data_IF_940049790330
#
_entry.id   IF_940049790330
#
_cell.length_a   1.000
_cell.length_b   1.000
_cell.length_c   1.000
_cell.angle_alpha   90.00
_cell.angle_beta   90.00
_cell.angle_gamma   90.00
#
_symmetry.space_group_name_H-M   'P 1'
#
loop_
_entity.id
_entity.type
_entity.pdbx_description
1 polymer ?
#
# COMPACT_ATOMS: atom_id res chain seq x y z
N UNK A 1 -45.93 -16.39 9.39
CA UNK A 1 -44.82 -17.04 9.59
C UNK A 1 -44.01 -16.30 10.74
N UNK A 2 -43.42 -16.59 11.53
CA UNK A 2 -43.07 -16.32 12.67
C UNK A 2 -41.24 -16.15 12.62
N UNK A 3 -40.59 -14.86 12.18
CA UNK A 3 -39.24 -14.39 11.84
C UNK A 3 -38.45 -14.67 12.99
N UNK A 4 -37.48 -15.76 12.78
CA UNK A 4 -36.55 -16.24 13.91
C UNK A 4 -35.32 -15.06 14.43
N UNK A 5 -35.79 -14.11 15.21
CA UNK A 5 -34.96 -13.35 15.77
C UNK A 5 -33.32 -13.77 15.49
N UNK A 6 -32.51 -12.91 15.01
CA UNK A 6 -31.59 -12.30 14.81
C UNK A 6 -30.28 -13.28 15.63
N UNK A 7 -30.69 -12.98 16.87
CA UNK A 7 -29.84 -13.29 17.99
C UNK A 7 -29.78 -14.98 18.23
N UNK A 8 -30.97 -15.61 17.61
CA UNK A 8 -31.11 -17.01 17.89
C UNK A 8 -30.48 -17.50 16.41
N UNK A 9 -30.18 -16.80 15.30
CA UNK A 9 -29.27 -17.48 14.23
C UNK A 9 -27.63 -17.16 14.74
N UNK A 10 -27.48 -15.57 15.33
CA UNK A 10 -25.71 -15.40 16.02
C UNK A 10 -25.78 -16.89 16.70
N UNK A 11 -26.76 -17.16 17.56
CA UNK A 11 -26.36 -18.28 18.96
C UNK A 11 -26.07 -19.62 18.64
N UNK A 12 -26.78 -19.83 17.26
CA UNK A 12 -26.64 -21.35 16.63
C UNK A 12 -25.33 -21.17 15.93
N UNK A 13 -25.30 -20.31 15.16
CA UNK A 13 -23.80 -20.13 14.47
C UNK A 13 -22.40 -20.03 15.29
N UNK A 14 -22.56 -19.15 16.48
CA UNK A 14 -21.40 -19.58 17.80
C UNK A 14 -21.23 -20.98 18.01
N UNK A 15 -22.75 -21.69 17.82
CA UNK A 15 -22.77 -23.08 18.35
C UNK A 15 -22.38 -24.00 17.66
N UNK A 16 -22.51 -23.64 16.29
CA UNK A 16 -21.71 -24.62 15.43
C UNK A 16 -20.13 -24.31 15.35
N UNK A 17 -19.76 -23.42 15.40
CA UNK A 17 -18.20 -22.60 15.33
C UNK A 17 -17.94 -23.41 16.06
N UNK A 18 -18.44 -23.62 17.47
CA UNK A 18 -17.65 -24.04 19.16
C UNK A 18 -17.56 -25.61 18.47
N UNK A 19 -18.17 -26.27 17.72
CA UNK A 19 -18.51 -27.57 17.73
C UNK A 19 -17.54 -28.01 16.67
N UNK A 20 -16.71 -27.08 16.12
CA UNK A 20 -16.00 -27.54 14.81
C UNK A 20 -15.11 -28.82 15.47
N UNK A 21 -14.62 -29.89 14.24
CA UNK A 21 -13.82 -30.81 15.00
C UNK A 21 -12.49 -30.12 14.48
N UNK A 22 -11.99 -31.16 15.34
CA UNK A 22 -10.35 -30.60 15.18
C UNK A 22 -9.68 -30.66 13.58
N UNK A 23 -9.19 -30.05 12.91
CA UNK A 23 -8.81 -30.49 11.51
C UNK A 23 -7.53 -31.57 11.43
N UNK A 24 -7.60 -32.22 10.45
CA UNK A 24 -6.63 -33.58 10.24
C UNK A 24 -5.28 -33.03 9.96
N UNK A 25 -4.23 -33.66 9.68
CA UNK A 25 -3.18 -33.34 9.60
C UNK A 25 -3.02 -32.67 7.93
N UNK A 26 -3.26 -33.90 6.97
CA UNK A 26 -3.54 -33.19 5.90
C UNK A 26 -4.32 -32.01 5.55
N UNK A 27 -5.50 -31.18 6.21
CA UNK A 27 -6.03 -29.93 6.63
C UNK A 27 -4.82 -29.05 6.59
N UNK A 28 -3.86 -29.43 7.71
CA UNK A 28 -3.03 -28.67 8.52
C UNK A 28 -2.03 -28.12 7.76
N UNK A 29 -1.62 -29.64 7.03
CA UNK A 29 -0.10 -29.54 6.34
C UNK A 29 -0.95 -28.60 4.37
N UNK A 30 -2.13 -28.19 4.11
CA UNK A 30 -2.57 -27.53 2.93
C UNK A 30 -2.32 -26.54 3.19
N UNK A 31 -3.39 -25.76 4.60
CA UNK A 31 -3.26 -24.79 4.86
C UNK A 31 -2.01 -24.13 4.65
N UNK A 32 -0.83 -24.59 5.39
CA UNK A 32 0.35 -24.21 5.48
C UNK A 32 1.02 -23.78 4.14
N UNK A 33 1.08 -24.72 3.09
CA UNK A 33 1.45 -24.59 1.96
C UNK A 33 0.39 -23.82 1.38
N UNK A 34 -0.94 -23.33 1.35
CA UNK A 34 -1.47 -22.25 0.95
C UNK A 34 -1.01 -20.91 1.60
N UNK A 35 -1.15 -20.66 2.49
CA UNK A 35 -0.07 -19.12 3.29
C UNK A 35 1.10 -18.96 3.04
N UNK A 36 1.78 -20.19 3.05
CA UNK A 36 3.17 -19.87 2.59
C UNK A 36 3.23 -19.47 0.75
N UNK A 37 2.86 -20.27 0.01
CA UNK A 37 2.66 -19.95 -1.21
C UNK A 37 2.28 -18.57 -1.50
N UNK A 38 0.81 -17.84 -1.28
CA UNK A 38 0.33 -16.80 -1.09
C UNK A 38 1.47 -15.55 -1.30
N UNK A 39 1.94 -15.96 0.50
CA UNK A 39 3.10 -14.92 0.92
C UNK A 39 4.43 -14.67 -0.27
N UNK A 40 4.85 -16.04 -0.91
CA UNK A 40 5.86 -16.03 -1.69
C UNK A 40 5.44 -14.95 -3.40
N UNK A 41 4.35 -16.00 -3.72
CA UNK A 41 3.62 -15.19 -4.93
C UNK A 41 3.49 -13.91 -4.77
N UNK A 42 2.83 -13.21 -4.21
CA UNK A 42 1.75 -12.20 -4.00
C UNK A 42 2.38 -10.93 -2.89
N UNK A 43 3.01 -12.05 -1.99
CA UNK A 43 3.74 -11.16 -1.16
C UNK A 43 5.16 -10.15 -1.32
N UNK A 44 5.55 -8.83 -0.96
CA UNK A 44 6.16 -8.20 -1.23
C UNK A 44 7.92 -8.57 -0.80
N UNK A 45 8.54 -8.70 -1.81
CA UNK A 45 9.81 -8.91 -2.01
C UNK A 45 10.52 -7.74 -1.40
N UNK A 46 12.18 -8.63 -1.29
CA UNK A 46 12.85 -7.15 -1.26
C UNK A 46 13.06 -6.46 -2.44
N UNK A 47 13.32 -6.80 -3.65
CA UNK A 47 12.89 -6.21 -4.90
C UNK A 47 11.61 -4.96 -4.98
N UNK A 48 10.72 -5.94 -4.37
CA UNK A 48 9.78 -4.84 -4.60
C UNK A 48 9.97 -3.85 -3.63
N UNK A 49 10.03 -3.98 -2.48
CA UNK A 49 11.11 -2.98 -1.72
C UNK A 49 11.91 -1.92 -1.89
N UNK A 50 12.65 -2.23 -2.79
CA UNK A 50 13.92 -2.06 -3.32
C UNK A 50 12.85 -0.86 -4.40
N UNK A 51 12.40 -1.40 -5.33
CA UNK A 51 11.23 -0.37 -6.20
C UNK A 51 11.04 0.33 -5.93
N UNK A 52 9.99 0.29 -4.87
CA UNK A 52 9.16 0.85 -4.18
C UNK A 52 10.28 2.44 -3.10
N UNK A 53 11.42 1.96 -2.75
CA UNK A 53 12.18 3.06 -2.54
C UNK A 53 12.84 3.75 -3.52
N UNK A 54 12.83 3.71 -4.72
CA UNK A 54 13.72 4.43 -5.83
C UNK A 54 12.67 5.06 -6.38
N UNK A 55 10.76 5.04 -6.07
CA UNK A 55 10.19 5.69 -6.42
C UNK A 55 10.06 6.28 -5.79
N UNK A 56 10.30 6.60 -4.30
CA UNK A 56 10.50 7.69 -3.08
C UNK A 56 11.47 8.70 -3.06
N UNK A 57 12.80 7.88 -3.58
CA UNK A 57 13.83 8.64 -4.26
C UNK A 57 13.44 10.07 -5.28
N UNK A 58 12.97 9.19 -6.41
CA UNK A 58 12.91 9.90 -7.34
C UNK A 58 11.46 11.34 -7.30
N UNK A 59 10.48 10.66 -6.48
CA UNK A 59 9.74 11.88 -5.81
C UNK A 59 10.18 12.59 -4.72
N UNK A 60 11.09 12.35 -4.65
CA UNK A 60 11.67 13.33 -3.55
C UNK A 60 12.71 14.13 -4.17
N UNK A 61 13.30 13.89 -5.35
CA UNK A 61 14.33 15.07 -6.20
C UNK A 61 13.15 15.82 -6.94
N UNK A 62 11.68 15.57 -6.88
CA UNK A 62 10.65 16.06 -8.43
C UNK A 62 10.71 17.36 -7.15
N UNK A 63 9.96 16.69 -5.91
CA UNK A 63 9.37 17.64 -4.55
C UNK A 63 10.25 18.49 -3.78
N UNK A 64 11.84 18.19 -3.94
CA UNK A 64 12.72 19.31 -2.92
C UNK A 64 13.30 20.06 -3.89
N UNK A 65 12.95 20.03 -5.18
CA UNK A 65 13.45 21.55 -6.53
C UNK A 65 12.13 22.34 -6.28
N UNK A 66 11.44 22.16 -5.40
CA UNK A 66 10.27 23.36 -5.14
C UNK A 66 9.99 23.40 -3.82
N UNK A 67 9.77 22.57 -2.73
CA UNK A 67 10.11 22.21 -1.57
C UNK A 67 11.56 21.74 -0.70
N UNK A 68 12.28 22.70 -0.80
CA UNK A 68 14.12 21.87 -0.59
C UNK A 68 14.19 21.52 1.19
N UNK A 69 13.12 22.27 1.33
CA UNK A 69 13.58 21.85 3.27
C UNK A 69 12.78 20.61 3.80
N UNK A 70 11.55 20.29 2.64
CA UNK A 70 11.01 18.93 2.98
C UNK A 70 11.81 17.81 2.94
N UNK A 71 11.67 16.88 3.19
CA UNK A 71 11.56 15.27 3.20
C UNK A 71 10.68 14.42 3.11
N UNK A 72 10.92 13.00 2.46
CA UNK A 72 10.07 12.09 1.95
C UNK A 72 10.19 10.85 2.69
N UNK A 73 9.49 10.04 3.15
CA UNK A 73 9.65 8.70 3.61
C UNK A 73 8.83 7.61 3.58
N UNK A 74 9.04 6.17 2.76
CA UNK A 74 8.70 5.22 2.68
C UNK A 74 7.84 4.82 4.03
N UNK A 75 6.64 4.53 4.45
CA UNK A 75 6.02 3.93 5.75
C UNK A 75 5.05 3.09 5.52
N UNK A 76 4.11 2.38 6.05
CA UNK A 76 3.12 1.22 6.40
C UNK A 76 3.44 -0.10 5.48
N UNK A 77 2.56 -0.74 4.97
CA UNK A 77 2.65 -1.89 4.16
C UNK A 77 3.84 -2.35 3.67
N UNK A 78 4.64 -1.33 2.94
CA UNK A 78 5.98 -2.16 2.54
C UNK A 78 6.95 -1.95 3.10
N UNK A 79 7.39 -1.02 4.45
CA UNK A 79 7.91 -1.59 5.74
C UNK A 79 7.97 -2.81 6.15
N UNK A 80 6.38 -2.79 6.76
CA UNK A 80 6.19 -3.59 7.38
C UNK A 80 6.36 -5.15 6.73
N UNK A 81 5.86 -5.49 5.33
CA UNK A 81 5.72 -6.77 4.29
C UNK A 81 4.65 -6.85 4.39
N UNK A 82 3.69 -6.70 5.27
CA UNK A 82 2.47 -6.96 5.20
C UNK A 82 1.57 -6.63 4.06
N UNK A 83 2.10 -6.17 2.89
CA UNK A 83 1.67 -5.78 1.73
C UNK A 83 1.67 -6.87 0.63
N UNK A 84 0.62 -6.57 -0.58
CA UNK A 84 1.01 -7.56 -1.99
C UNK A 84 1.57 -6.70 -2.70
N UNK A 85 2.18 -7.59 -3.59
CA UNK A 85 2.54 -6.33 -4.73
C UNK A 85 1.83 -5.28 -5.11
N UNK A 86 0.67 -5.50 -5.21
CA UNK A 86 -0.37 -4.74 -6.11
C UNK A 86 -0.78 -3.35 -4.61
N UNK A 87 -0.27 -3.45 -3.87
CA UNK A 87 -0.77 -2.71 -2.74
C UNK A 87 -0.18 -1.39 -2.78
N UNK A 88 -0.86 -0.52 -2.47
CA UNK A 88 -0.22 1.19 -2.58
C UNK A 88 0.88 1.42 -1.88
N UNK A 89 1.75 2.39 -2.58
CA UNK A 89 3.04 2.87 -2.05
C UNK A 89 2.88 4.16 -1.32
N UNK A 90 2.85 3.89 0.64
CA UNK A 90 2.47 5.00 1.58
C UNK A 90 3.70 5.59 1.10
N UNK A 91 3.59 7.01 1.20
CA UNK A 91 4.28 8.03 1.21
C UNK A 91 4.21 9.40 1.73
N UNK A 92 5.33 9.83 2.95
CA UNK A 92 4.80 10.78 3.92
C UNK A 92 6.00 12.04 3.60
N UNK A 93 5.68 12.89 3.45
CA UNK A 93 6.10 14.02 3.39
C UNK A 93 6.70 15.20 4.94
N UNK A 94 7.51 14.92 5.38
CA UNK A 94 7.71 16.01 6.26
C UNK A 94 8.76 17.21 6.10
N UNK A 95 6.89 18.34 6.89
CA UNK A 95 7.43 19.35 6.54
C UNK A 95 8.58 19.85 7.73
N UNK A 96 9.53 21.01 7.64
CA UNK A 96 10.03 21.75 9.06
C UNK A 96 9.17 22.60 9.82
N UNK A 97 9.42 22.60 11.05
CA UNK A 97 8.23 23.20 12.27
C UNK A 97 7.74 24.70 11.60
N UNK A 98 8.69 25.17 10.81
CA UNK A 98 8.04 26.43 10.48
C UNK A 98 7.02 26.44 9.44
N UNK A 99 6.48 25.52 8.69
CA UNK A 99 5.78 25.01 8.32
C UNK A 99 4.03 24.80 8.77
N UNK A 100 3.73 24.50 9.87
CA UNK A 100 2.91 24.11 11.10
C UNK A 100 1.89 25.24 11.08
N UNK A 101 1.79 26.31 10.03
CA UNK A 101 0.32 26.94 9.85
C UNK A 101 -0.59 26.56 8.77
N UNK A 102 -1.74 26.16 8.95
CA UNK A 102 -2.92 25.36 7.87
C UNK A 102 -2.71 25.93 6.90
N UNK A 103 -2.49 27.05 6.42
CA UNK A 103 -2.78 27.55 4.66
C UNK A 103 -1.63 27.10 4.35
N UNK A 104 -0.38 27.13 5.10
CA UNK A 104 0.71 26.10 4.04
C UNK A 104 0.62 25.00 3.63
N UNK A 105 -0.30 24.13 4.50
CA UNK A 105 -0.41 22.84 4.14
C UNK A 105 -1.39 22.71 3.17
N UNK A 106 -2.37 23.56 2.85
CA UNK A 106 -2.85 23.38 1.58
C UNK A 106 -2.17 23.68 0.48
N UNK A 107 -1.62 25.33 0.76
CA UNK A 107 -0.77 25.50 -0.99
C UNK A 107 0.18 24.32 -0.74
N UNK A 108 1.16 23.10 0.21
CA UNK A 108 2.06 22.37 -0.63
C UNK A 108 0.79 21.91 -0.89
N UNK A 109 -0.57 20.72 -0.80
CA UNK A 109 -0.77 19.77 -1.69
C UNK A 109 -1.41 19.96 -2.78
N UNK A 110 -1.86 21.82 -2.99
CA UNK A 110 -1.72 22.23 -4.53
C UNK A 110 -0.85 22.18 -5.10
N UNK A 111 0.69 22.62 -5.15
CA UNK A 111 1.68 22.89 -5.61
C UNK A 111 2.10 21.40 -5.96
N UNK A 112 1.70 20.52 -5.48
CA UNK A 112 2.06 18.60 -5.35
C UNK A 112 1.51 18.49 -6.31
N UNK A 113 0.34 18.66 -6.20
CA UNK A 113 -0.80 18.02 -7.08
C UNK A 113 -0.05 18.66 -8.75
N UNK A 114 -0.08 20.18 -8.74
CA UNK A 114 0.11 20.29 -9.74
C UNK A 114 1.63 20.15 -10.67
N UNK A 115 2.61 19.61 -9.97
CA UNK A 115 4.16 19.35 -10.10
C UNK A 115 3.72 18.12 -10.61
N UNK A 116 3.09 17.21 -9.91
CA UNK A 116 2.73 15.51 -10.66
C UNK A 116 1.69 15.51 -11.80
N UNK A 117 0.93 16.28 -11.89
CA UNK A 117 0.18 16.37 -13.13
C UNK A 117 0.97 16.92 -14.44
N UNK A 118 2.16 18.15 -13.91
CA UNK A 118 2.71 18.22 -15.10
C UNK A 118 3.86 17.18 -15.62
N UNK A 119 4.35 16.80 -14.39
CA UNK A 119 5.04 15.10 -14.84
C UNK A 119 5.08 13.87 -15.19
N UNK A 120 3.69 13.90 -15.22
CA UNK A 120 2.69 12.99 -16.10
C UNK A 120 2.05 13.50 -17.83
N UNK A 121 2.36 14.80 -17.63
CA UNK A 121 1.84 15.62 -18.98
C UNK A 121 3.48 14.93 -19.80
N UNK A 122 4.55 15.59 -18.75
CA UNK A 122 5.88 15.54 -19.78
C UNK A 122 6.56 14.34 -20.10
N UNK A 123 5.36 12.76 -19.59
CA UNK A 123 5.84 11.58 -20.06
C UNK A 123 5.26 11.02 -20.94
N UNK A 124 4.63 12.03 -21.89
CA UNK A 124 3.71 11.71 -23.06
C UNK A 124 4.05 11.63 -24.19
N UNK A 125 5.34 12.26 -24.17
CA UNK A 125 6.69 12.36 -26.08
C UNK A 125 8.02 11.11 -26.02
N UNK A 126 7.45 10.37 -26.24
CA UNK A 126 8.09 9.58 -27.34
C UNK A 126 9.20 9.01 -26.48
N UNK A 127 8.78 8.96 -25.21
CA UNK A 127 10.61 8.29 -24.50
C UNK A 127 10.87 6.35 -24.70
N UNK A 128 9.43 5.69 -24.84
CA UNK A 128 9.76 3.94 -25.37
C UNK A 128 9.83 3.57 -26.63
N UNK A 129 9.98 4.53 -27.54
CA UNK A 129 10.12 4.04 -29.17
C UNK A 129 11.16 3.99 -29.37
N UNK A 130 11.90 4.01 -28.31
CA UNK A 130 13.47 3.63 -29.60
C UNK A 130 14.40 2.42 -29.48
N UNK A 131 13.78 1.48 -28.51
CA UNK A 131 14.55 0.19 -28.30
C UNK A 131 13.52 -0.68 -29.28
N UNK A 132 13.02 -0.20 -30.34
CA UNK A 132 12.93 -1.50 -31.67
C UNK A 132 13.28 -0.93 -32.80
N UNK A 133 14.93 -0.90 -33.05
CA UNK A 133 14.89 -1.82 -34.24
C UNK A 133 14.10 -2.55 -35.44
#
# INVERSE_FOLDING_TARGET
MSVVPHWCLEKQEESELRSLPPPSLAHLAALSVAVIELAKEQGITDDDLRVRQEIVEEMSKVITAFLPECSLRLYGSSLTKFALKSSDVNIDIKFPPKFCNLNFEVSVFINLKLLLDESSRSSDTSAWDFKKK
#
